data_IF_798427570284
#
_entry.id   IF_798427570284
#
_cell.length_a   1.000
_cell.length_b   1.000
_cell.length_c   1.000
_cell.angle_alpha   90.00
_cell.angle_beta   90.00
_cell.angle_gamma   90.00
#
_symmetry.space_group_name_H-M   'P 1'
#
loop_
_entity.id
_entity.type
_entity.pdbx_description
1 polymer ?
#
# COMPACT_ATOMS: atom_id res chain seq x y z
N UNK A 1 -34.33 10.28 -6.41
CA UNK A 1 -33.28 10.26 -5.95
C UNK A 1 -32.99 10.22 -4.73
N UNK A 2 -31.55 8.95 -4.44
CA UNK A 2 -31.49 8.28 -3.59
C UNK A 2 -30.17 8.84 -3.04
N UNK A 3 -30.62 9.27 -1.90
CA UNK A 3 -29.57 9.64 -0.82
C UNK A 3 -27.75 9.05 -1.13
N UNK A 4 -26.94 9.67 -1.02
CA UNK A 4 -25.53 9.20 -1.09
C UNK A 4 -25.41 8.12 0.23
N UNK A 5 -25.00 7.20 0.09
CA UNK A 5 -25.01 6.49 1.31
C UNK A 5 -23.33 6.80 1.74
N UNK A 6 -22.89 7.05 2.78
CA UNK A 6 -21.58 6.60 3.02
C UNK A 6 -20.46 5.24 3.51
N UNK A 7 -19.53 5.09 2.91
CA UNK A 7 -18.74 3.72 2.97
C UNK A 7 -17.55 4.17 3.19
N UNK A 8 -16.58 3.02 3.89
CA UNK A 8 -15.15 3.23 4.24
C UNK A 8 -14.59 2.32 2.71
N UNK A 9 -13.61 3.41 2.15
CA UNK A 9 -13.00 2.43 1.74
C UNK A 9 -11.19 2.31 1.78
N UNK A 10 -11.19 1.97 2.78
CA UNK A 10 -10.07 1.02 3.69
C UNK A 10 -9.32 -0.31 2.99
N UNK A 11 -10.52 -1.41 3.07
CA UNK A 11 -10.28 -2.34 2.86
C UNK A 11 -10.49 -2.51 0.90
N UNK A 12 -11.27 -2.48 0.47
CA UNK A 12 -10.94 -2.13 -0.80
C UNK A 12 -10.19 -1.36 -1.49
N UNK A 13 -10.00 -0.41 -0.53
CA UNK A 13 -8.63 0.35 -0.87
C UNK A 13 -7.10 -0.81 -1.18
N UNK A 14 -7.35 -1.30 -0.28
CA UNK A 14 -5.86 -1.94 0.27
C UNK A 14 -5.91 -3.50 -0.50
N UNK A 15 -7.34 -4.03 -0.69
CA UNK A 15 -7.37 -4.83 -1.66
C UNK A 15 -6.69 -4.29 -3.45
N UNK A 16 -7.31 -2.93 -3.62
CA UNK A 16 -6.70 -2.70 -4.73
C UNK A 16 -5.21 -2.12 -4.94
N UNK A 17 -5.05 -1.67 -3.60
CA UNK A 17 -3.04 -1.49 -3.68
C UNK A 17 -3.01 -2.82 -4.21
N UNK A 18 -2.67 -4.09 -3.73
CA UNK A 18 -2.42 -5.93 -3.55
C UNK A 18 -2.80 -6.21 -4.53
N UNK A 19 -3.89 -5.91 -5.20
CA UNK A 19 -3.88 -6.68 -7.00
C UNK A 19 -3.04 -5.88 -7.26
N UNK A 20 -2.63 -4.19 -7.83
CA UNK A 20 -1.87 -3.87 -8.10
C UNK A 20 -0.58 -4.43 -8.27
N UNK A 21 -0.23 -4.18 -7.08
CA UNK A 21 1.39 -4.80 -6.67
C UNK A 21 1.62 -6.48 -7.61
N UNK A 22 0.65 -7.27 -7.27
CA UNK A 22 0.90 -8.48 -7.44
C UNK A 22 0.68 -8.60 -9.38
N UNK A 23 0.00 -7.48 -10.12
CA UNK A 23 -0.34 -7.60 -11.59
C UNK A 23 1.14 -7.17 -11.95
N UNK A 24 2.10 -6.35 -11.06
CA UNK A 24 4.01 -5.77 -11.47
C UNK A 24 4.42 -7.06 -12.03
N UNK A 25 4.88 -7.37 -13.26
CA UNK A 25 5.57 -8.58 -12.92
C UNK A 25 6.74 -8.15 -12.65
N UNK A 26 7.68 -7.35 -12.81
CA UNK A 26 8.79 -6.86 -12.32
C UNK A 26 9.07 -6.81 -10.80
N UNK A 27 7.64 -6.21 -10.09
CA UNK A 27 7.83 -6.28 -9.01
C UNK A 27 7.60 -7.62 -8.26
N UNK A 28 7.03 -8.61 -8.38
CA UNK A 28 6.79 -10.62 -8.34
C UNK A 28 8.11 -11.04 -8.24
N UNK A 29 9.18 -10.61 -9.12
CA UNK A 29 10.15 -11.29 -9.65
C UNK A 29 11.42 -10.66 -8.49
N UNK A 30 11.16 -9.89 -8.07
CA UNK A 30 11.85 -9.29 -6.85
C UNK A 30 11.44 -9.95 -5.11
N UNK A 31 9.95 -9.80 -5.00
CA UNK A 31 9.75 -10.09 -3.72
C UNK A 31 8.96 -11.49 -3.81
N UNK A 32 9.51 -12.61 -2.31
CA UNK A 32 8.59 -13.88 -2.26
C UNK A 32 7.28 -13.79 -1.58
N UNK A 33 6.63 -12.40 -1.53
CA UNK A 33 5.16 -12.51 -1.52
C UNK A 33 5.12 -10.76 -1.28
N UNK A 34 3.78 -10.32 -1.67
CA UNK A 34 2.96 -9.56 -1.34
C UNK A 34 1.92 -9.79 -0.43
N UNK A 35 1.73 -10.11 1.37
CA UNK A 35 1.04 -10.57 2.55
C UNK A 35 0.52 -9.65 2.91
N UNK A 36 -1.25 -9.79 3.46
CA UNK A 36 -1.78 -8.97 4.33
C UNK A 36 -1.52 -9.51 5.80
N UNK A 37 -1.25 -10.64 5.82
CA UNK A 37 -0.49 -11.97 6.91
C UNK A 37 0.37 -12.45 6.73
N UNK A 38 1.32 -12.27 7.59
CA UNK A 38 2.34 -12.69 7.43
C UNK A 38 2.93 -14.11 8.26
N UNK A 39 2.91 -15.18 7.50
CA UNK A 39 2.97 -16.15 8.24
C UNK A 39 4.53 -16.73 8.87
N UNK A 40 4.52 -17.22 9.91
CA UNK A 40 5.75 -17.44 10.73
C UNK A 40 7.42 -17.73 9.48
N UNK A 41 6.56 -18.52 8.35
CA UNK A 41 7.55 -19.34 7.88
C UNK A 41 7.94 -18.46 6.29
N UNK A 42 7.55 -17.02 6.62
CA UNK A 42 7.29 -16.07 5.12
C UNK A 42 9.02 -15.82 4.61
N UNK A 43 8.95 -16.39 3.46
CA UNK A 43 10.23 -15.72 3.14
C UNK A 43 10.79 -15.09 2.64
N UNK A 44 12.10 -13.75 3.11
CA UNK A 44 12.60 -12.77 2.70
C UNK A 44 12.97 -12.78 0.93
N UNK A 45 12.71 -11.67 0.53
CA UNK A 45 12.25 -10.80 1.13
C UNK A 45 10.91 -10.40 0.94
N UNK A 46 10.35 -9.45 1.50
CA UNK A 46 8.44 -9.30 1.04
C UNK A 46 7.90 -7.87 1.31
N UNK A 47 6.66 -7.97 0.84
CA UNK A 47 5.63 -6.86 1.32
C UNK A 47 4.86 -7.44 1.85
N UNK A 48 4.62 -6.68 3.49
CA UNK A 48 3.38 -6.88 4.41
C UNK A 48 2.65 -5.13 3.79
N UNK A 49 1.13 -5.29 4.14
CA UNK A 49 0.04 -4.33 3.97
C UNK A 49 0.05 -4.04 5.36
N UNK A 50 0.45 -3.12 5.93
CA UNK A 50 0.69 -2.36 6.90
C UNK A 50 -0.50 -1.78 7.38
N UNK A 51 -0.81 -0.86 8.98
CA UNK A 51 -1.79 -0.16 9.10
C UNK A 51 -2.41 1.24 8.03
N UNK A 52 -3.10 1.50 7.80
CA UNK A 52 -3.98 2.01 7.27
C UNK A 52 -5.11 3.30 7.81
N UNK A 53 -5.00 4.53 7.99
CA UNK A 53 -5.73 5.53 8.34
C UNK A 53 -6.99 5.99 6.97
N UNK A 54 -7.96 6.50 7.58
CA UNK A 54 -8.90 7.07 6.58
C UNK A 54 -9.54 8.08 7.29
N UNK A 55 -9.41 9.02 6.35
CA UNK A 55 -10.46 10.47 6.50
C UNK A 55 -11.30 10.47 6.04
N UNK A 56 -12.31 11.14 6.52
CA UNK A 56 -13.54 12.37 5.17
C UNK A 56 -12.47 13.18 4.31
N UNK A 57 -13.10 13.21 2.69
CA UNK A 57 -12.89 14.00 1.99
C UNK A 57 -13.97 14.17 1.55
N UNK A 58 -15.00 14.89 1.72
CA UNK A 58 -16.52 14.85 1.45
C UNK A 58 -16.46 15.86 0.29
N UNK A 59 -16.56 16.06 -0.84
CA UNK A 59 -17.61 16.86 -1.61
C UNK A 59 -18.83 17.58 -1.04
N UNK A 60 -19.57 18.25 -1.54
CA UNK A 60 -21.26 18.95 -1.55
C UNK A 60 -22.02 18.05 -0.97
N UNK A 61 -21.74 17.08 -2.25
CA UNK A 61 -22.55 15.97 -2.10
C UNK A 61 -22.65 15.13 -2.81
N UNK A 62 -21.62 14.49 -2.02
CA UNK A 62 -20.50 12.93 -1.95
C UNK A 62 -19.56 12.96 -0.99
N UNK A 63 -19.75 11.49 -0.60
CA UNK A 63 -18.79 11.10 0.21
C UNK A 63 -17.54 10.39 -0.50
N UNK A 64 -16.60 10.86 0.10
CA UNK A 64 -15.18 10.47 -0.23
C UNK A 64 -14.51 10.71 0.83
N UNK A 65 -12.81 10.13 0.65
CA UNK A 65 -12.14 9.71 1.91
C UNK A 65 -10.51 9.84 1.20
N UNK A 66 -9.78 10.10 1.95
CA UNK A 66 -8.41 10.04 1.75
C UNK A 66 -8.03 8.61 2.72
N UNK A 67 -7.24 7.22 2.26
CA UNK A 67 -6.59 6.65 2.83
C UNK A 67 -4.82 6.67 2.42
N UNK A 68 -4.75 6.32 3.89
CA UNK A 68 -3.17 6.44 4.10
C UNK A 68 -2.85 5.43 4.08
N UNK A 69 -2.46 4.30 2.92
CA UNK A 69 -1.73 3.04 3.67
C UNK A 69 -0.51 3.00 3.48
N UNK A 70 0.00 1.86 4.54
CA UNK A 70 1.50 1.85 5.03
C UNK A 70 1.99 -0.10 4.18
N UNK A 71 3.10 0.16 3.36
CA UNK A 71 3.61 -0.62 3.32
C UNK A 71 4.73 -1.03 3.90
N UNK A 72 4.73 -2.26 4.16
CA UNK A 72 6.43 -2.62 4.64
C UNK A 72 7.38 -3.43 4.32
N UNK A 73 7.92 -3.39 3.54
CA UNK A 73 9.05 -4.03 2.73
C UNK A 73 10.19 -4.19 4.06
N UNK A 74 10.20 -5.96 3.82
CA UNK A 74 11.49 -6.66 4.72
C UNK A 74 12.15 -7.53 3.72
N UNK A 75 13.69 -7.08 4.46
CA UNK A 75 14.59 -7.87 3.68
C UNK A 75 15.93 -7.92 4.54
N UNK A 76 16.55 -9.34 4.04
CA UNK A 76 17.37 -9.83 5.35
C UNK A 76 19.06 -9.30 4.47
N UNK A 77 19.42 -8.67 3.16
CA UNK A 77 20.20 -8.33 2.34
C UNK A 77 20.76 -7.24 3.68
N UNK A 78 22.20 -7.72 3.33
CA UNK A 78 22.59 -6.11 3.91
C UNK A 78 22.95 -4.82 3.45
N UNK A 79 22.57 -4.30 4.02
CA UNK A 79 22.26 -2.84 3.68
C UNK A 79 20.88 -2.66 3.38
N UNK A 80 20.60 -1.74 2.53
CA UNK A 80 19.08 -1.05 1.95
C UNK A 80 18.89 -1.41 0.70
N UNK A 81 20.02 -1.57 0.07
CA UNK A 81 19.93 -1.90 -1.71
C UNK A 81 18.54 -2.30 -1.87
N UNK A 82 18.70 -3.99 -1.47
CA UNK A 82 17.62 -4.45 -1.98
C UNK A 82 16.12 -4.27 -1.39
N UNK A 83 15.75 -3.54 -0.64
CA UNK A 83 14.80 -3.23 -0.07
C UNK A 83 14.59 -1.55 -0.47
N UNK A 84 15.47 -1.24 -0.65
CA UNK A 84 15.43 0.55 -1.39
C UNK A 84 14.42 0.05 -2.90
N UNK A 85 15.42 -0.98 -3.86
CA UNK A 85 15.09 -1.10 -4.76
C UNK A 85 13.41 -1.70 -4.88
N UNK A 86 13.47 -2.15 -4.32
CA UNK A 86 11.98 -3.23 -3.87
C UNK A 86 10.99 -1.45 -4.12
N UNK A 87 11.17 -0.80 -3.05
CA UNK A 87 10.62 0.31 -2.84
C UNK A 87 10.64 1.03 -4.15
N UNK A 88 11.71 1.45 -5.06
CA UNK A 88 11.77 2.16 -6.16
C UNK A 88 10.78 1.66 -6.98
N UNK A 89 10.35 0.10 -7.66
CA UNK A 89 9.75 -0.79 -8.38
C UNK A 89 7.97 -0.35 -7.73
N UNK A 90 8.39 -0.60 -6.36
CA UNK A 90 6.64 -0.40 -5.40
C UNK A 90 6.31 1.20 -6.27
N UNK A 91 7.13 2.50 -5.92
CA UNK A 91 6.31 3.47 -6.04
C UNK A 91 6.31 3.42 -7.80
N UNK A 92 6.77 2.82 -8.70
CA UNK A 92 6.81 2.98 -9.93
C UNK A 92 5.43 2.12 -10.43
N UNK A 93 5.02 1.11 -9.80
CA UNK A 93 3.66 0.72 -9.63
C UNK A 93 2.38 1.20 -9.33
N UNK A 94 2.63 2.35 -8.21
CA UNK A 94 1.74 2.60 -7.74
C UNK A 94 1.37 4.34 -7.55
N UNK A 95 2.14 5.17 -7.84
CA UNK A 95 2.46 6.84 -7.80
C UNK A 95 1.73 7.12 -8.89
N UNK A 96 0.48 8.26 -8.50
CA UNK A 96 -0.12 8.56 -10.07
C UNK A 96 -0.48 7.31 -10.87
N UNK A 97 -0.73 5.98 -10.16
CA UNK A 97 -1.40 5.22 -11.00
C UNK A 97 -2.92 4.51 -10.52
N UNK A 98 -3.78 4.54 -11.65
CA UNK A 98 -5.26 4.43 -11.03
C UNK A 98 -5.27 3.20 -10.79
N UNK A 99 -5.94 2.89 -9.73
CA UNK A 99 -6.41 1.58 -8.69
C UNK A 99 -7.84 1.14 -9.43
N UNK A 100 -8.10 0.17 -9.38
CA UNK A 100 -9.82 -0.47 -9.07
C UNK A 100 -10.42 -0.71 -7.91
N UNK A 101 -10.98 0.11 -6.95
CA UNK A 101 -11.41 0.32 -5.95
C UNK A 101 -13.02 -0.04 -5.68
N UNK A 102 -13.10 -1.15 -5.34
CA UNK A 102 -14.95 -1.94 -5.18
C UNK A 102 -15.50 -0.88 -4.51
N UNK A 103 -16.88 -0.50 -5.26
CA UNK A 103 -17.72 0.29 -4.75
C UNK A 103 -16.91 2.03 -4.30
N UNK A 104 -16.10 2.19 -5.22
CA UNK A 104 -15.48 3.67 -4.98
C UNK A 104 -14.96 4.42 -6.11
N UNK A 105 -15.25 5.00 -6.92
CA UNK A 105 -14.18 5.92 -7.72
C UNK A 105 -13.13 6.11 -7.26
N UNK A 106 -11.85 5.55 -8.00
CA UNK A 106 -10.38 6.44 -7.67
C UNK A 106 -10.35 7.61 -7.84
N UNK A 107 -9.78 8.64 -7.11
CA UNK A 107 -9.57 9.69 -8.04
C UNK A 107 -8.01 9.97 -7.79
N UNK A 108 -6.85 10.01 -7.28
CA UNK A 108 -5.74 9.60 -7.00
C UNK A 108 -4.78 8.80 -6.31
N UNK A 109 -3.70 8.36 -6.59
CA UNK A 109 -3.01 7.50 -6.03
C UNK A 109 -1.41 8.12 -5.60
N UNK A 110 -0.98 9.00 -4.87
CA UNK A 110 0.27 9.66 -4.30
C UNK A 110 1.59 8.89 -3.37
N UNK A 111 2.71 8.94 -3.39
CA UNK A 111 3.53 8.81 -2.62
C UNK A 111 3.76 9.97 -1.67
N UNK A 112 4.22 9.34 -0.32
CA UNK A 112 3.98 10.62 0.95
C UNK A 112 5.07 10.55 1.57
N UNK A 113 5.37 9.38 1.92
CA UNK A 113 6.93 9.15 3.00
C UNK A 113 7.66 7.43 2.78
N UNK A 114 9.03 7.39 2.93
CA UNK A 114 9.49 6.36 2.97
C UNK A 114 10.33 6.82 4.20
N UNK A 115 10.66 5.78 5.08
CA UNK A 115 12.15 5.19 5.91
C UNK A 115 12.41 4.15 5.95
N UNK A 116 13.82 4.58 6.26
CA UNK A 116 14.84 3.18 5.98
C UNK A 116 15.16 2.55 7.84
N UNK A 117 14.67 1.49 8.17
CA UNK A 117 14.82 0.95 9.58
C UNK A 117 15.61 -0.29 9.68
N UNK A 118 16.55 -0.41 10.46
CA UNK A 118 17.00 -1.92 10.84
C UNK A 118 16.44 -2.30 12.33
N UNK A 119 16.22 -3.85 11.73
CA UNK A 119 15.83 -4.29 13.34
C UNK A 119 17.06 -4.25 14.43
N UNK A 120 16.59 -3.80 15.10
CA UNK A 120 17.73 -3.64 16.85
C UNK A 120 17.88 -4.89 17.14
N UNK A 121 17.12 -5.97 17.22
CA UNK A 121 17.59 -6.64 17.87
C UNK A 121 19.36 -7.88 17.11
N UNK A 122 19.72 -8.08 17.68
CA UNK A 122 20.78 -9.26 16.78
C UNK A 122 20.47 -10.41 16.27
N UNK A 123 20.82 -10.50 15.05
CA UNK A 123 22.13 -10.79 14.25
C UNK A 123 21.65 -8.79 13.49
N UNK A 124 20.89 -8.20 13.68
CA UNK A 124 20.40 -7.28 13.03
C UNK A 124 20.69 -6.83 11.32
N UNK A 125 20.87 -8.24 11.13
CA UNK A 125 20.69 -8.49 9.64
C UNK A 125 19.06 -8.14 9.20
N UNK A 126 18.11 -7.61 9.71
CA UNK A 126 16.93 -7.28 9.34
C UNK A 126 16.53 -5.80 8.84
N UNK A 127 16.11 -5.25 7.66
CA UNK A 127 16.24 -3.93 7.30
C UNK A 127 14.60 -4.06 6.98
N UNK A 128 14.08 -3.09 7.94
CA UNK A 128 12.48 -2.43 7.13
C UNK A 128 12.48 -1.26 6.33
N UNK A 129 11.19 -0.88 5.87
CA UNK A 129 11.14 0.16 4.85
C UNK A 129 10.08 -0.09 4.57
N UNK A 130 9.31 0.97 5.74
CA UNK A 130 8.14 1.49 5.82
C UNK A 130 7.67 2.73 4.60
N UNK A 131 6.85 2.06 3.49
CA UNK A 131 5.98 3.48 2.60
C UNK A 131 5.02 3.91 2.78
N UNK A 132 4.73 4.97 2.34
CA UNK A 132 3.21 5.52 2.98
C UNK A 132 2.72 5.73 1.16
N UNK A 133 1.72 5.50 1.13
CA UNK A 133 0.70 5.64 0.02
C UNK A 133 -0.46 7.04 0.50
N UNK A 134 -0.97 8.13 0.06
CA UNK A 134 -2.55 8.31 -0.09
C UNK A 134 -3.05 7.98 -0.60
N UNK A 135 -4.56 7.76 -0.79
CA UNK A 135 -5.61 7.45 -1.99
C UNK A 135 -6.49 8.34 -1.78
N UNK A 136 -7.11 8.84 -2.80
CA UNK A 136 -8.32 9.56 -2.90
C UNK A 136 -9.38 8.42 -3.55
N UNK A 137 -10.57 8.68 -2.70
CA UNK A 137 -11.52 8.10 -3.26
C UNK A 137 -12.97 8.76 -2.93
N UNK A 138 -14.06 8.24 -4.00
CA UNK A 138 -15.17 8.82 -3.52
C UNK A 138 -15.81 7.87 -3.03
N UNK A 139 -17.06 7.53 -2.96
CA UNK A 139 -18.29 6.14 -2.55
C UNK A 139 -18.89 6.30 -4.22
N UNK A 140 -19.24 5.19 -4.94
CA UNK A 140 -19.97 4.91 -6.05
C UNK A 140 -21.04 5.57 -5.83
N UNK A 141 -21.68 6.49 -6.77
CA UNK A 141 -23.33 7.16 -6.86
C UNK A 141 -24.00 5.62 -6.99
N UNK A 142 -25.25 6.30 -5.96
CA UNK A 142 -26.23 5.12 -6.24
C UNK A 142 -27.39 5.27 -7.15
#
# INVERSE_FOLDING_TARGET
>A
MSTPTPGLAALPARDAVRAALLADAALTAMVAGVVDWVPETQPYPYIHLGESTETPANAHDRHGSEVRQTLHIWSRYRGYAEALTIAARVMQALDHKPLVIAGHVWRWTRFATLQTLTDPEPPGDIRHVPMDFRIGTEVNPT
#
